data_IF_796624034724
#
_entry.id   IF_796624034724
#
_cell.length_a   1.000
_cell.length_b   1.000
_cell.length_c   1.000
_cell.angle_alpha   90.00
_cell.angle_beta   90.00
_cell.angle_gamma   90.00
#
_symmetry.space_group_name_H-M   'P 1'
#
loop_
_entity.id
_entity.type
_entity.pdbx_description
1 polymer ?
#
# COMPACT_ATOMS: atom_id res chain seq x y z
N UNK A 1 37.24 -4.76 -3.67
CA UNK A 1 37.19 -3.13 -3.75
C UNK A 1 35.90 -2.70 -3.35
N UNK A 2 35.55 -2.15 -1.91
CA UNK A 2 34.24 -1.99 -1.87
C UNK A 2 34.01 0.01 -2.50
N UNK A 3 33.03 -0.67 -3.20
CA UNK A 3 32.93 0.61 -4.03
C UNK A 3 32.38 1.99 -3.14
N UNK A 4 32.53 2.96 -3.78
CA UNK A 4 32.64 3.98 -2.58
C UNK A 4 30.84 4.36 -2.55
N UNK A 5 30.12 4.00 -1.51
CA UNK A 5 28.36 4.51 -1.85
C UNK A 5 28.14 5.78 -1.42
N UNK A 6 29.71 6.62 -1.26
CA UNK A 6 28.90 7.95 -1.44
C UNK A 6 28.78 8.93 -2.36
N UNK A 7 29.09 8.39 -3.63
CA UNK A 7 29.14 8.71 -5.24
C UNK A 7 27.47 9.35 -5.15
N UNK A 8 27.07 10.75 -5.75
CA UNK A 8 25.69 11.20 -6.49
C UNK A 8 25.91 10.05 -7.12
N UNK A 9 24.16 9.34 -7.41
CA UNK A 9 23.97 8.95 -8.14
C UNK A 9 23.98 9.24 -9.44
N UNK A 10 24.14 8.90 -10.83
CA UNK A 10 23.54 9.33 -11.68
C UNK A 10 22.55 9.19 -12.45
N UNK A 11 22.11 10.24 -13.17
CA UNK A 11 20.86 10.03 -13.57
C UNK A 11 20.16 8.91 -14.32
N UNK A 12 21.52 8.18 -14.80
CA UNK A 12 21.05 6.36 -15.63
C UNK A 12 20.50 5.66 -14.09
N UNK A 13 22.14 5.71 -13.04
CA UNK A 13 21.33 4.97 -12.36
C UNK A 13 20.27 5.45 -11.63
N UNK A 14 19.91 6.68 -11.33
CA UNK A 14 18.36 6.93 -10.28
C UNK A 14 17.55 6.12 -11.11
N UNK A 15 16.88 6.12 -12.75
CA UNK A 15 16.44 5.30 -13.14
C UNK A 15 15.98 3.81 -13.80
N UNK A 16 17.19 3.33 -13.01
CA UNK A 16 17.72 2.15 -13.20
C UNK A 16 17.44 1.68 -11.87
N UNK A 17 17.65 2.27 -10.53
CA UNK A 17 17.17 2.43 -9.06
C UNK A 17 15.23 2.43 -9.11
N UNK A 18 14.75 3.18 -10.00
CA UNK A 18 13.48 3.20 -9.41
C UNK A 18 12.90 1.81 -10.34
N UNK A 19 13.21 1.70 -11.84
CA UNK A 19 13.19 0.08 -12.46
C UNK A 19 13.05 -0.91 -11.28
N UNK A 20 14.10 -1.21 -11.20
CA UNK A 20 14.29 -2.38 -10.15
C UNK A 20 13.33 -2.30 -8.29
N UNK A 21 13.00 -0.98 -7.99
CA UNK A 21 12.44 -0.81 -7.55
C UNK A 21 10.85 -0.99 -7.62
N UNK A 22 10.42 -0.86 -8.76
CA UNK A 22 8.99 -1.46 -9.52
C UNK A 22 8.59 -2.17 -9.68
N UNK A 23 10.29 -2.93 -9.79
CA UNK A 23 9.90 -5.02 -10.24
C UNK A 23 10.06 -5.24 -8.57
N UNK A 24 10.56 -4.80 -7.62
CA UNK A 24 10.44 -5.56 -6.60
C UNK A 24 9.42 -5.31 -5.68
N UNK A 25 8.36 -3.90 -6.14
CA UNK A 25 6.74 -3.79 -5.67
C UNK A 25 6.55 -4.81 -6.57
N UNK A 26 6.37 -4.81 -7.88
CA UNK A 26 5.41 -5.53 -8.25
C UNK A 26 5.48 -7.12 -7.93
N UNK A 27 7.12 -7.89 -7.87
CA UNK A 27 6.86 -9.02 -6.88
C UNK A 27 5.95 -8.74 -5.55
N UNK A 28 6.19 -7.96 -4.50
CA UNK A 28 6.01 -7.76 -3.37
C UNK A 28 4.33 -7.82 -3.69
N UNK A 29 3.57 -7.31 -4.27
CA UNK A 29 2.43 -7.04 -4.58
C UNK A 29 1.49 -8.28 -4.78
N UNK A 30 2.50 -9.06 -6.04
CA UNK A 30 2.02 -10.49 -6.31
C UNK A 30 2.04 -11.49 -5.46
N UNK A 31 2.31 -11.51 -4.04
CA UNK A 31 2.58 -12.02 -3.00
C UNK A 31 1.63 -11.82 -2.34
N UNK A 32 1.22 -10.42 -2.21
CA UNK A 32 0.22 -9.98 -1.43
C UNK A 32 -1.32 -10.16 -1.93
N UNK A 33 -1.39 -10.29 -3.46
CA UNK A 33 -2.39 -10.53 -3.89
C UNK A 33 -2.89 -11.77 -4.02
N UNK A 34 -1.41 -12.67 -4.19
CA UNK A 34 -2.11 -13.71 -3.62
C UNK A 34 -2.35 -14.42 -2.46
N UNK A 35 -1.85 -14.16 -2.03
CA UNK A 35 -2.27 -13.94 0.07
C UNK A 35 -3.98 -13.50 0.38
N UNK A 36 -4.45 -12.60 -0.44
CA UNK A 36 -5.54 -12.18 -0.19
C UNK A 36 -6.87 -13.21 -0.94
N UNK A 37 -6.38 -13.39 -2.12
CA UNK A 37 -7.09 -14.33 -2.76
C UNK A 37 -6.98 -15.60 -1.75
N UNK A 38 -5.99 -16.23 -1.36
CA UNK A 38 -6.22 -17.34 -0.77
C UNK A 38 -5.81 -17.88 0.22
N UNK A 39 -5.61 -16.99 1.21
CA UNK A 39 -5.33 -17.13 2.81
C UNK A 39 -6.94 -17.38 3.43
N UNK A 40 -7.67 -16.99 2.97
CA UNK A 40 -9.15 -16.92 3.81
C UNK A 40 -9.77 -18.58 3.57
N UNK A 41 -9.42 -18.98 2.01
CA UNK A 41 -9.73 -20.04 1.76
C UNK A 41 -9.22 -21.29 2.80
N UNK A 42 -8.17 -21.37 2.45
CA UNK A 42 -6.64 -21.88 3.38
C UNK A 42 -7.30 -22.16 4.68
N UNK A 43 -7.65 -21.13 5.52
CA UNK A 43 -7.92 -20.91 7.03
C UNK A 43 -9.31 -21.66 6.87
N UNK A 44 -9.88 -21.23 6.39
CA UNK A 44 -11.75 -22.03 6.07
C UNK A 44 -11.08 -24.15 6.03
N UNK A 45 -10.78 -23.98 5.16
CA UNK A 45 -10.14 -25.70 4.84
C UNK A 45 -9.73 -26.20 5.58
N UNK A 46 -8.52 -25.48 6.83
CA UNK A 46 -7.99 -25.87 8.11
C UNK A 46 -8.83 -25.95 8.91
N UNK A 47 -9.42 -25.25 9.43
CA UNK A 47 -10.70 -25.44 10.65
C UNK A 47 -11.35 -26.46 10.03
N UNK A 48 -11.93 -26.63 11.41
CA UNK A 48 -13.12 -28.24 11.75
C UNK A 48 -14.67 -27.55 11.18
N UNK A 49 -15.70 -27.83 12.39
CA UNK A 49 -16.67 -27.43 12.47
C UNK A 49 -16.98 -26.16 12.03
N UNK A 50 -16.10 -25.12 13.72
CA UNK A 50 -16.11 -23.86 13.27
C UNK A 50 -15.83 -22.80 12.34
N UNK A 51 -15.77 -22.14 11.45
CA UNK A 51 -15.24 -21.41 10.18
C UNK A 51 -15.20 -20.08 10.54
N UNK A 52 -15.57 -19.59 12.05
CA UNK A 52 -15.77 -18.27 12.29
C UNK A 52 -13.99 -17.18 11.97
N UNK A 53 -13.22 -18.10 12.10
CA UNK A 53 -11.76 -17.69 12.25
C UNK A 53 -11.18 -17.37 11.03
N UNK A 54 -11.45 -18.01 9.99
CA UNK A 54 -11.29 -18.80 8.14
C UNK A 54 -10.15 -17.08 8.28
N UNK A 55 -10.91 -16.30 8.08
CA UNK A 55 -10.10 -15.11 7.99
C UNK A 55 -9.33 -14.17 8.78
N UNK A 56 -9.09 -14.52 10.14
CA UNK A 56 -8.00 -14.16 10.94
C UNK A 56 -6.98 -14.51 10.71
N UNK A 57 -5.80 -15.26 9.58
CA UNK A 57 -4.61 -14.82 8.47
C UNK A 57 -4.36 -13.81 8.24
N UNK A 58 -6.00 -13.09 8.15
CA UNK A 58 -5.68 -12.03 6.63
C UNK A 58 -5.67 -10.84 7.51
N UNK A 59 -6.32 -10.68 8.55
CA UNK A 59 -6.48 -9.96 9.94
C UNK A 59 -4.90 -9.82 10.54
N UNK A 60 -4.10 -11.09 10.75
CA UNK A 60 -2.46 -10.62 11.62
C UNK A 60 -1.88 -10.40 10.07
N UNK A 61 -2.58 -10.67 8.89
CA UNK A 61 -1.18 -9.80 8.14
C UNK A 61 -1.39 -8.17 7.81
N UNK A 62 -2.76 -7.90 8.41
CA UNK A 62 -2.75 -6.12 8.30
C UNK A 62 -1.94 -5.72 10.09
N UNK A 63 -2.04 -6.78 11.04
CA UNK A 63 -1.46 -6.19 12.38
C UNK A 63 -0.01 -6.05 12.14
N UNK A 64 0.76 -7.70 11.42
CA UNK A 64 2.21 -7.50 10.81
C UNK A 64 2.40 -5.96 10.53
N UNK A 65 2.00 -5.99 9.48
CA UNK A 65 2.49 -4.50 9.06
C UNK A 65 2.46 -3.37 9.84
N UNK A 66 1.54 -3.37 10.18
CA UNK A 66 1.21 -1.81 11.58
C UNK A 66 2.33 -2.41 12.27
N UNK A 67 2.49 -3.57 13.30
CA UNK A 67 3.23 -3.58 13.69
C UNK A 67 5.02 -3.31 13.72
N UNK A 68 4.96 -3.71 12.79
CA UNK A 68 6.49 -4.08 11.84
C UNK A 68 6.83 -2.46 11.20
N UNK A 69 6.23 -1.91 11.08
CA UNK A 69 5.99 -0.11 9.97
C UNK A 69 7.60 0.24 10.72
N UNK A 70 7.09 0.71 12.17
CA UNK A 70 8.18 1.11 12.66
C UNK A 70 9.40 0.82 12.56
N UNK A 71 9.57 -0.16 13.43
CA UNK A 71 10.93 -0.97 13.58
C UNK A 71 11.46 -1.14 12.17
N UNK A 72 11.06 -1.68 10.79
CA UNK A 72 11.28 -1.76 9.69
C UNK A 72 11.97 -0.17 9.43
N UNK A 73 11.35 0.80 9.70
CA UNK A 73 11.75 2.14 9.12
C UNK A 73 13.09 2.45 9.38
N UNK A 74 12.86 2.21 11.19
CA UNK A 74 14.14 2.92 12.37
C UNK A 74 15.32 1.87 11.75
N UNK A 75 15.24 0.57 11.50
CA UNK A 75 16.42 -0.71 10.95
C UNK A 75 16.68 -0.01 10.10
N UNK A 76 15.94 0.13 8.60
CA UNK A 76 16.40 0.63 7.17
C UNK A 76 17.03 2.03 7.43
N UNK A 77 17.01 2.79 8.52
CA UNK A 77 17.36 4.40 8.61
C UNK A 77 19.22 3.67 9.42
N UNK A 78 19.41 2.78 10.36
CA UNK A 78 20.96 2.25 10.75
C UNK A 78 21.28 1.29 9.75
N UNK A 79 20.79 0.30 8.43
CA UNK A 79 21.62 -0.59 8.20
C UNK A 79 21.42 0.02 6.54
N UNK A 80 20.82 0.77 6.35
CA UNK A 80 20.62 1.11 5.18
C UNK A 80 19.23 0.56 4.00
N UNK A 81 18.78 1.48 3.16
CA UNK A 81 18.01 0.61 2.21
C UNK A 81 17.90 -1.03 1.84
N UNK A 82 18.94 -1.21 1.24
CA UNK A 82 18.86 -2.63 0.34
C UNK A 82 19.20 -3.35 1.45
N UNK A 83 19.58 -3.76 2.75
CA UNK A 83 19.83 -4.68 3.49
C UNK A 83 18.50 -4.84 4.38
N UNK A 84 17.49 -3.51 4.39
CA UNK A 84 16.20 -3.32 4.78
C UNK A 84 15.55 -4.45 4.25
N UNK A 85 15.56 -4.10 2.88
CA UNK A 85 14.79 -4.85 1.97
C UNK A 85 15.01 -6.28 1.51
N UNK A 86 16.44 -6.58 1.46
CA UNK A 86 16.47 -7.84 1.81
C UNK A 86 16.18 -8.82 2.89
N UNK A 87 16.25 -7.87 4.34
CA UNK A 87 15.83 -8.58 5.15
C UNK A 87 14.50 -9.18 5.00
N UNK A 88 13.26 -8.23 4.59
CA UNK A 88 11.99 -8.21 4.46
C UNK A 88 11.66 -9.03 3.48
N UNK A 89 12.38 -9.14 2.27
CA UNK A 89 12.15 -10.32 1.53
C UNK A 89 12.45 -11.87 1.95
N UNK A 90 13.33 -11.78 3.06
CA UNK A 90 14.23 -13.10 3.49
C UNK A 90 12.73 -13.61 4.51
N UNK A 91 11.76 -12.54 5.14
CA UNK A 91 10.65 -12.15 6.23
C UNK A 91 9.59 -13.30 5.36
N UNK A 92 9.44 -12.57 3.83
CA UNK A 92 8.30 -13.44 3.34
C UNK A 92 8.73 -14.61 2.75
N UNK A 93 9.99 -14.90 2.05
CA UNK A 93 10.52 -16.19 2.45
C UNK A 93 9.90 -17.19 2.98
N UNK A 94 10.70 -16.83 4.53
CA UNK A 94 10.33 -17.92 5.78
C UNK A 94 8.75 -17.76 6.12
N UNK A 95 7.99 -16.39 5.85
CA UNK A 95 6.61 -16.84 5.72
C UNK A 95 5.80 -17.66 4.49
N UNK A 96 6.00 -18.08 3.46
CA UNK A 96 5.73 -18.68 2.34
C UNK A 96 6.07 -20.42 3.35
N UNK A 97 7.22 -20.51 3.70
CA UNK A 97 8.02 -21.85 4.23
C UNK A 97 7.48 -22.15 4.98
N UNK A 98 6.70 -21.17 6.08
CA UNK A 98 5.96 -21.49 7.26
C UNK A 98 4.63 -21.48 6.99
N UNK A 99 3.61 -21.27 5.74
CA UNK A 99 2.91 -21.48 5.13
C UNK A 99 2.71 -22.81 4.41
N UNK A 100 3.40 -22.71 3.70
CA UNK A 100 4.06 -24.53 2.79
C UNK A 100 3.79 -25.77 4.10
N UNK A 101 4.21 -25.30 4.93
CA UNK A 101 4.61 -26.32 6.49
C UNK A 101 3.18 -26.08 7.08
N UNK A 102 2.61 -25.57 7.37
CA UNK A 102 1.24 -25.42 8.11
C UNK A 102 0.04 -25.98 7.05
N UNK A 103 0.19 -26.11 5.73
CA UNK A 103 -0.72 -26.71 4.82
C UNK A 103 -0.47 -28.81 4.82
N UNK A 104 0.88 -28.55 5.07
CA UNK A 104 1.57 -29.72 5.14
C UNK A 104 0.93 -30.73 6.35
N UNK A 105 1.26 -29.46 7.93
CA UNK A 105 1.11 -30.05 8.59
C UNK A 105 -0.55 -30.26 9.57
N UNK A 106 -1.13 -29.87 8.88
CA UNK A 106 -2.72 -28.81 8.90
C UNK A 106 -3.08 -28.45 10.36
N UNK A 107 -1.87 -27.46 10.08
CA UNK A 107 -2.14 -26.59 11.49
C UNK A 107 -2.69 -25.09 11.21
N UNK A 108 -3.76 -24.75 11.50
CA UNK A 108 -4.37 -23.22 11.32
C UNK A 108 -3.15 -21.90 12.18
N UNK A 109 -2.81 -22.54 12.89
CA UNK A 109 -2.06 -21.82 13.86
C UNK A 109 -0.50 -21.11 13.38
N UNK A 110 -0.22 -22.15 12.58
CA UNK A 110 1.12 -22.10 12.03
C UNK A 110 0.72 -20.88 10.26
N UNK A 111 -0.58 -21.55 9.78
CA UNK A 111 -0.78 -20.33 9.07
C UNK A 111 -0.77 -19.23 9.19
N UNK A 112 -1.73 -18.82 10.57
CA UNK A 112 -2.01 -17.92 11.11
C UNK A 112 -0.38 -16.75 11.45
N UNK A 113 0.73 -17.99 11.84
CA UNK A 113 1.92 -17.48 11.46
C UNK A 113 2.64 -16.95 10.65
N UNK A 114 2.27 -18.01 9.62
CA UNK A 114 3.25 -17.42 8.19
C UNK A 114 2.42 -16.01 7.59
N UNK A 115 1.12 -15.84 7.77
CA UNK A 115 0.23 -14.75 7.55
C UNK A 115 0.90 -13.31 8.33
N UNK A 116 1.43 -13.41 9.50
CA UNK A 116 1.46 -12.71 10.51
C UNK A 116 3.39 -12.53 9.60
N UNK A 117 3.90 -13.14 9.48
CA UNK A 117 5.97 -12.74 8.87
C UNK A 117 4.83 -12.19 7.24
N UNK A 118 3.60 -12.67 6.72
CA UNK A 118 3.71 -12.00 5.25
C UNK A 118 3.75 -9.88 5.50
N UNK A 119 3.10 -10.11 6.70
CA UNK A 119 2.58 -8.85 7.26
C UNK A 119 4.03 -7.90 7.37
N UNK A 120 4.81 -8.72 8.53
CA UNK A 120 6.08 -7.84 8.75
C UNK A 120 6.75 -7.43 7.51
N UNK A 121 7.15 -8.64 6.30
CA UNK A 121 7.35 -8.06 4.97
C UNK A 121 6.89 -7.33 4.40
N UNK A 122 5.41 -7.13 4.35
CA UNK A 122 4.79 -6.21 3.90
C UNK A 122 5.15 -4.39 4.21
N UNK A 123 5.48 -4.25 5.34
CA UNK A 123 5.69 -3.70 5.94
C UNK A 123 7.39 -2.92 5.46
N UNK A 124 8.11 -3.39 5.11
CA UNK A 124 9.57 -3.29 4.71
C UNK A 124 8.83 -2.83 3.23
N UNK A 125 8.45 -3.34 2.53
CA UNK A 125 8.23 -3.13 1.00
C UNK A 125 7.69 -2.07 0.58
N UNK A 126 6.83 -1.64 1.27
CA UNK A 126 5.85 -0.45 1.18
C UNK A 126 7.00 0.91 1.51
N UNK A 127 7.81 1.04 2.28
CA UNK A 127 9.01 1.82 1.59
C UNK A 127 9.68 1.74 0.22
N UNK A 128 9.37 1.31 -0.29
CA UNK A 128 10.00 1.20 -1.78
C UNK A 128 9.73 2.53 -2.81
N UNK A 129 8.36 2.99 -2.42
CA UNK A 129 8.29 4.26 -2.68
C UNK A 129 8.91 5.51 -2.48
N UNK A 130 9.15 5.09 -1.08
CA UNK A 130 10.02 6.35 -0.39
C UNK A 130 11.98 5.98 -0.78
N UNK A 131 12.00 5.71 -1.13
CA UNK A 131 13.32 4.91 -1.42
C UNK A 131 13.42 5.07 -3.28
N UNK A 132 12.65 5.36 -4.02
CA UNK A 132 13.00 5.97 -5.06
C UNK A 132 12.68 7.17 -4.75
N UNK A 133 11.79 8.13 -3.56
CA UNK A 133 12.02 9.42 -3.54
C UNK A 133 13.60 9.72 -3.34
N UNK A 134 14.20 8.84 -2.46
CA UNK A 134 15.16 9.36 -1.81
C UNK A 134 16.62 9.49 -2.94
N UNK A 135 16.36 8.93 -3.81
CA UNK A 135 17.40 8.53 -5.27
C UNK A 135 17.31 9.61 -5.89
N UNK A 136 16.24 10.31 -5.99
CA UNK A 136 15.38 11.17 -7.59
C UNK A 136 15.80 12.46 -6.75
N UNK A 137 15.82 13.60 -7.77
CA UNK A 137 15.31 15.13 -7.83
C UNK A 137 14.01 15.20 -7.01
N UNK A 138 14.22 16.47 -6.96
CA UNK A 138 13.01 17.63 -6.46
C UNK A 138 12.04 17.24 -7.89
N UNK A 139 12.32 17.34 -8.99
CA UNK A 139 11.50 17.25 -10.41
C UNK A 139 10.75 16.08 -10.67
N UNK A 140 11.88 14.71 -10.29
CA UNK A 140 11.41 13.66 -10.77
C UNK A 140 10.84 13.08 -9.42
N UNK A 141 11.16 13.21 -8.75
CA UNK A 141 10.51 12.28 -7.29
C UNK A 141 9.21 11.57 -7.12
N UNK A 142 7.91 12.57 -7.51
CA UNK A 142 6.78 12.14 -7.93
C UNK A 142 6.56 11.19 -8.61
N UNK A 143 7.34 11.67 -10.18
CA UNK A 143 7.52 10.12 -11.21
C UNK A 143 8.20 9.25 -10.54
N UNK A 144 9.32 9.33 -9.93
CA UNK A 144 9.73 7.94 -8.99
C UNK A 144 8.52 7.21 -7.90
N UNK A 145 7.84 7.67 -7.61
CA UNK A 145 7.11 7.49 -6.55
C UNK A 145 6.02 6.66 -7.19
N UNK A 146 5.66 7.17 -8.36
CA UNK A 146 4.30 6.65 -9.17
C UNK A 146 4.41 5.56 -9.33
N UNK A 147 5.91 5.37 -10.29
CA UNK A 147 6.85 4.49 -11.46
C UNK A 147 6.71 3.07 -10.52
N UNK A 148 7.19 3.42 -9.14
CA UNK A 148 7.02 1.95 -8.18
C UNK A 148 5.48 1.72 -7.62
N UNK A 149 4.80 2.22 -7.90
CA UNK A 149 3.54 2.29 -7.47
C UNK A 149 2.57 1.52 -8.71
N UNK A 150 3.08 1.86 -10.11
CA UNK A 150 2.73 1.21 -11.40
C UNK A 150 2.89 -0.33 -11.00
N UNK A 151 3.97 -0.64 -10.77
CA UNK A 151 4.20 -2.40 -10.24
C UNK A 151 2.74 -3.03 -9.65
N UNK A 152 2.23 -2.46 -9.08
CA UNK A 152 0.92 -2.93 -8.65
C UNK A 152 0.07 -3.12 -9.45
N UNK A 153 -0.30 -2.42 -10.73
CA UNK A 153 -1.24 -2.71 -11.90
C UNK A 153 -0.92 -4.42 -12.40
N UNK A 154 0.66 -4.89 -12.58
CA UNK A 154 1.39 -5.74 -12.95
C UNK A 154 0.70 -6.83 -11.91
N UNK A 155 0.90 -7.10 -10.35
CA UNK A 155 0.64 -7.61 -9.65
C UNK A 155 -1.11 -8.43 -9.41
N UNK A 156 -1.89 -6.98 -9.85
CA UNK A 156 -3.59 -7.41 -9.79
C UNK A 156 -3.75 -8.48 -10.42
N UNK A 157 -3.14 -8.55 -11.63
CA UNK A 157 -2.98 -9.50 -12.66
C UNK A 157 -2.33 -10.64 -12.47
N UNK A 158 -1.21 -10.81 -12.61
CA UNK A 158 -0.05 -11.65 -12.37
C UNK A 158 -0.28 -12.55 -10.79
N UNK A 159 -0.51 -11.61 -10.24
CA UNK A 159 -0.45 -12.71 -8.52
C UNK A 159 -1.94 -13.42 -8.50
N UNK A 160 -3.45 -13.14 -8.79
CA UNK A 160 -4.48 -13.81 -8.86
C UNK A 160 -4.11 -15.71 -9.76
N UNK A 161 -3.55 -14.94 -10.95
CA UNK A 161 -3.72 -15.71 -11.83
C UNK A 161 -2.58 -16.66 -11.50
N UNK A 162 -1.39 -16.77 -11.09
CA UNK A 162 -0.25 -17.53 -10.61
C UNK A 162 -1.45 -18.21 -9.51
N UNK A 163 -1.50 -17.84 -8.54
CA UNK A 163 -2.30 -17.85 -7.48
C UNK A 163 -3.03 -19.69 -7.84
N UNK A 164 -4.40 -19.17 -8.77
CA UNK A 164 -5.02 -20.17 -9.35
C UNK A 164 -3.92 -21.45 -10.28
N UNK A 165 -3.14 -21.02 -11.18
CA UNK A 165 -2.25 -21.80 -11.93
C UNK A 165 -1.22 -22.64 -10.95
N UNK A 166 -1.28 -22.33 -9.87
CA UNK A 166 0.16 -23.15 -8.83
C UNK A 166 -1.01 -23.77 -7.44
N UNK A 167 -2.86 -23.59 -7.45
CA UNK A 167 -3.20 -24.22 -6.42
C UNK A 167 -3.04 -25.84 -6.27
N UNK A 168 -2.92 -26.13 -7.14
CA UNK A 168 -3.08 -27.84 -7.25
C UNK A 168 -1.60 -28.22 -7.65
N UNK A 169 -0.79 -27.68 -7.42
CA UNK A 169 0.66 -28.01 -7.73
C UNK A 169 1.41 -29.56 -7.40
N UNK A 170 0.92 -29.14 -5.83
CA UNK A 170 1.49 -30.46 -4.81
C UNK A 170 -0.25 -31.22 -4.55
N UNK A 171 -1.12 -31.25 -5.36
CA UNK A 171 -2.04 -32.32 -4.68
C UNK A 171 -1.50 -33.64 -3.60
N UNK A 172 -2.41 -34.05 -3.12
CA UNK A 172 -3.71 -33.49 -2.39
C UNK A 172 -3.28 -32.33 -1.35
N UNK A 173 -2.77 -31.60 -1.49
CA UNK A 173 -2.04 -30.69 -0.56
C UNK A 173 -2.50 -29.05 -1.21
N UNK A 174 -3.76 -29.33 -1.35
CA UNK A 174 -4.68 -27.86 -1.90
C UNK A 174 -4.04 -26.33 -1.19
N UNK A 175 -3.54 -25.78 -1.85
CA UNK A 175 -2.78 -24.27 -1.54
C UNK A 175 -1.24 -24.41 -1.28
N UNK A 176 -0.71 -25.06 -1.29
CA UNK A 176 0.37 -25.52 -1.14
C UNK A 176 0.99 -24.82 -2.24
N UNK A 177 1.26 -25.20 -3.42
CA UNK A 177 1.82 -24.45 -4.41
C UNK A 177 1.42 -22.89 -4.41
N UNK A 178 0.73 -22.83 -4.37
CA UNK A 178 0.74 -20.78 -4.20
C UNK A 178 1.77 -20.71 -2.64
N UNK A 179 2.46 -21.01 -1.72
CA UNK A 179 2.75 -20.70 -0.74
C UNK A 179 4.62 -21.21 -1.43
N UNK A 180 4.39 -21.92 -2.28
CA UNK A 180 6.21 -22.31 -3.43
C UNK A 180 6.26 -20.90 -4.28
N UNK A 181 5.31 -20.60 -4.50
CA UNK A 181 5.33 -19.61 -5.94
C UNK A 181 5.19 -18.20 -4.75
N UNK A 182 4.82 -17.91 -3.80
CA UNK A 182 4.82 -16.91 -2.77
C UNK A 182 6.83 -16.79 -2.45
N UNK A 183 7.32 -18.32 -2.25
CA UNK A 183 8.68 -18.39 -1.76
C UNK A 183 9.57 -18.05 -3.23
N UNK A 184 9.05 -18.16 -4.08
CA UNK A 184 10.01 -17.96 -5.75
C UNK A 184 9.82 -16.45 -5.98
N UNK A 185 8.63 -15.61 -5.89
CA UNK A 185 8.38 -14.01 -5.86
C UNK A 185 9.70 -13.44 -4.77
N UNK A 186 9.45 -14.02 -3.53
CA UNK A 186 10.34 -13.60 -2.59
C UNK A 186 11.78 -13.79 -2.41
N UNK A 187 12.03 -14.71 -3.45
CA UNK A 187 13.44 -14.64 -4.35
C UNK A 187 13.84 -14.23 -4.81
N UNK A 188 13.18 -14.26 -6.35
CA UNK A 188 13.37 -12.93 -6.98
C UNK A 188 13.62 -11.77 -6.16
N UNK A 189 12.60 -11.32 -5.49
CA UNK A 189 12.87 -10.05 -4.96
C UNK A 189 14.27 -9.56 -4.50
N UNK A 190 14.44 -10.72 -3.69
CA UNK A 190 16.25 -10.78 -2.78
C UNK A 190 17.34 -10.57 -4.40
N UNK A 191 16.82 -11.18 -5.38
CA UNK A 191 18.06 -10.72 -6.59
C UNK A 191 17.75 -9.68 -6.90
N UNK A 192 16.55 -9.08 -7.21
CA UNK A 192 16.27 -7.89 -7.79
C UNK A 192 16.77 -6.72 -6.89
N UNK A 193 16.72 -6.81 -5.56
CA UNK A 193 16.94 -5.96 -4.89
C UNK A 193 18.51 -5.92 -4.55
N UNK A 194 19.10 -7.00 -5.08
CA UNK A 194 20.76 -6.78 -4.72
C UNK A 194 21.14 -5.57 -5.95
N UNK A 195 20.68 -5.15 -6.85
CA UNK A 195 20.74 -4.46 -7.75
C UNK A 195 20.58 -2.88 -7.59
N UNK A 196 20.09 -2.68 -6.45
CA UNK A 196 19.82 -1.55 -5.85
C UNK A 196 21.12 -0.61 -5.34
N UNK A 197 21.01 0.48 -5.65
CA UNK A 197 22.31 1.69 -5.22
C UNK A 197 21.60 2.34 -4.51
N UNK A 198 21.53 2.49 -3.41
CA UNK A 198 20.36 3.45 -2.76
C UNK A 198 21.69 4.36 -1.70
N UNK A 199 22.26 5.47 -1.60
CA UNK A 199 23.37 6.47 -0.65
C UNK A 199 23.22 6.11 0.59
N UNK A 200 23.57 5.74 1.84
CA UNK A 200 23.44 5.77 3.64
C UNK A 200 23.80 7.03 3.80
N UNK A 201 23.23 7.68 4.54
CA UNK A 201 23.61 8.77 5.16
C UNK A 201 24.93 8.93 5.89
N UNK A 202 25.47 9.93 5.52
CA UNK A 202 26.80 10.25 5.51
C UNK A 202 26.77 10.49 7.61
N UNK A 203 27.65 10.21 7.55
CA UNK A 203 27.95 10.40 9.49
C UNK A 203 27.33 11.73 9.88
N UNK A 204 28.06 12.75 8.68
CA UNK A 204 27.93 14.12 9.08
C UNK A 204 26.15 14.31 9.13
N UNK A 205 25.46 13.86 7.92
CA UNK A 205 23.88 14.03 7.75
C UNK A 205 23.38 13.04 9.28
N UNK A 206 24.19 12.06 10.13
CA UNK A 206 23.43 11.40 10.88
C UNK A 206 24.06 12.14 12.30
N UNK A 207 24.67 13.08 12.22
CA UNK A 207 25.08 13.76 13.40
C UNK A 207 24.61 15.27 13.39
N UNK A 208 24.16 15.67 12.31
CA UNK A 208 23.22 16.95 12.70
C UNK A 208 22.01 16.99 13.11
N UNK A 209 21.61 15.86 13.31
CA UNK A 209 20.75 15.46 14.39
C UNK A 209 18.99 16.05 13.77
N UNK A 210 18.01 15.75 13.71
CA UNK A 210 16.74 15.64 12.97
C UNK A 210 16.08 16.95 14.45
N UNK A 211 15.00 17.62 13.77
CA UNK A 211 14.18 18.27 14.68
C UNK A 211 13.55 17.31 15.48
N UNK A 212 12.77 17.52 16.61
CA UNK A 212 12.21 16.76 17.33
C UNK A 212 10.69 16.42 16.81
N UNK A 213 9.77 15.28 16.52
CA UNK A 213 8.90 14.85 16.35
C UNK A 213 7.90 16.03 16.30
N UNK A 214 7.98 16.19 17.74
CA UNK A 214 6.49 17.48 17.90
C UNK A 214 6.53 18.57 16.64
N UNK A 215 7.90 19.14 16.29
CA UNK A 215 8.17 20.30 15.31
C UNK A 215 8.00 19.92 14.38
N UNK A 216 7.83 18.87 13.77
CA UNK A 216 7.42 18.23 12.62
C UNK A 216 6.25 18.02 12.26
N UNK A 217 5.30 17.33 13.44
CA UNK A 217 3.98 17.37 13.14
C UNK A 217 3.35 18.26 12.83
N UNK A 218 3.62 19.26 13.54
CA UNK A 218 3.05 20.73 13.56
C UNK A 218 3.25 21.23 12.38
N UNK A 219 3.50 21.34 11.49
CA UNK A 219 3.86 21.76 10.01
C UNK A 219 2.49 21.38 9.04
N UNK A 220 1.96 22.70 8.49
CA UNK A 220 0.50 22.17 7.96
C UNK A 220 0.96 21.39 6.32
N UNK A 221 2.13 21.10 6.11
CA UNK A 221 2.46 20.45 4.88
C UNK A 221 2.49 18.75 5.63
N UNK A 222 2.92 18.92 6.70
CA UNK A 222 2.79 17.62 7.06
C UNK A 222 1.52 16.65 7.46
N UNK A 223 1.14 17.70 8.06
CA UNK A 223 -0.77 17.29 8.27
C UNK A 223 -1.20 17.18 6.80
N UNK A 224 -1.67 18.01 6.21
CA UNK A 224 -1.85 17.62 4.74
C UNK A 224 -1.52 16.49 4.42
N UNK A 225 -0.23 16.32 4.23
CA UNK A 225 0.09 14.68 4.04
C UNK A 225 -0.31 13.49 4.24
N UNK A 226 -0.29 13.48 5.91
CA UNK A 226 -0.63 12.94 6.32
C UNK A 226 -1.93 12.54 5.92
N UNK A 227 -3.15 13.11 6.17
CA UNK A 227 -4.56 13.74 5.83
C UNK A 227 -5.04 12.78 4.84
N UNK A 228 -3.99 13.02 3.82
CA UNK A 228 -4.60 12.87 2.26
C UNK A 228 -4.25 11.10 2.41
N UNK A 229 -3.30 10.82 2.70
CA UNK A 229 -2.67 9.46 2.59
C UNK A 229 -3.51 8.72 3.37
N UNK A 230 -3.90 8.85 4.88
CA UNK A 230 -4.27 8.07 5.57
C UNK A 230 -6.39 8.11 5.68
N UNK A 231 -6.57 9.01 5.67
CA UNK A 231 -8.24 8.68 5.14
C UNK A 231 -8.42 8.37 3.30
N UNK A 232 -7.32 9.19 2.76
CA UNK A 232 -7.52 8.70 1.12
C UNK A 232 -7.48 6.76 1.19
N UNK A 233 -6.72 6.45 1.82
CA UNK A 233 -6.50 5.21 2.14
C UNK A 233 -7.52 4.25 3.08
N UNK A 234 -8.11 5.05 4.26
CA UNK A 234 -9.19 4.61 4.88
C UNK A 234 -10.36 4.68 4.21
N UNK A 235 -10.75 5.56 3.39
CA UNK A 235 -11.91 5.64 2.76
C UNK A 235 -11.71 4.24 1.43
N UNK A 236 -11.04 4.32 0.80
CA UNK A 236 -10.87 3.43 -0.30
C UNK A 236 -11.15 2.02 0.31
N UNK A 237 -10.35 1.73 1.38
CA UNK A 237 -10.35 0.32 1.86
C UNK A 237 -11.90 -0.06 3.20
N UNK A 238 -12.21 1.17 3.60
CA UNK A 238 -13.70 1.17 3.68
C UNK A 238 -14.77 0.73 2.65
N UNK A 239 -14.56 1.65 1.81
CA UNK A 239 -15.90 1.27 0.63
C UNK A 239 -15.68 0.00 -0.51
N UNK A 240 -14.24 -0.36 -0.21
CA UNK A 240 -14.03 -1.17 -1.32
C UNK A 240 -14.14 -2.80 -0.20
N UNK A 241 -13.98 -2.81 1.01
CA UNK A 241 -14.48 -3.98 1.69
C UNK A 241 -15.46 -4.41 1.81
N UNK A 242 -16.33 -3.37 2.00
CA UNK A 242 -17.65 -3.41 2.36
C UNK A 242 -19.05 -3.78 0.88
N UNK A 243 -17.84 -3.49 -0.28
CA UNK A 243 -18.92 -3.35 -1.85
C UNK A 243 -19.30 -4.94 -2.50
N UNK A 244 -18.18 -6.23 -1.90
CA UNK A 244 -18.69 -7.47 -1.98
C UNK A 244 -20.14 -8.04 -1.25
N UNK A 245 -19.75 -7.60 0.04
CA UNK A 245 -21.08 -7.44 0.99
C UNK A 245 -22.72 -6.82 0.55
N UNK A 246 -22.40 -5.77 0.22
CA UNK A 246 -23.25 -4.87 -0.36
C UNK A 246 -24.18 -5.69 -1.51
N UNK A 247 -23.31 -5.98 -2.72
CA UNK A 247 -23.69 -6.26 -4.12
C UNK A 247 -23.81 -7.94 -3.76
N UNK A 248 -23.44 -8.47 -2.72
CA UNK A 248 -24.42 -9.94 -2.49
C UNK A 248 -25.44 -9.71 -1.43
N UNK A 249 -25.90 -8.53 -0.90
CA UNK A 249 -27.42 -8.01 -0.29
C UNK A 249 -28.22 -7.60 -1.57
N UNK A 250 -27.35 -6.78 -2.91
CA UNK A 250 -28.27 -6.86 -3.90
C UNK A 250 -28.82 -7.97 -4.81
N UNK A 251 -28.11 -9.29 -4.52
CA UNK A 251 -28.13 -10.37 -5.45
C UNK A 251 -27.48 -10.63 -6.18
N UNK A 252 -25.97 -10.06 -6.30
CA UNK A 252 -25.00 -10.07 -7.42
C UNK A 252 -24.45 -11.66 -6.93
N UNK A 253 -24.24 -12.12 -7.73
CA UNK A 253 -23.17 -13.66 -7.76
C UNK A 253 -21.32 -12.99 -7.58
N UNK A 254 -20.80 -14.06 -7.09
CA UNK A 254 -19.42 -13.71 -6.69
C UNK A 254 -18.64 -13.60 -7.91
N UNK A 255 -18.84 -13.42 -9.31
CA UNK A 255 -18.01 -13.40 -10.48
C UNK A 255 -18.22 -11.95 -10.86
N UNK A 256 -19.46 -11.54 -10.48
CA UNK A 256 -19.93 -9.71 -10.71
C UNK A 256 -19.17 -8.88 -9.57
N UNK A 257 -19.08 -9.60 -8.59
CA UNK A 257 -17.95 -8.86 -7.06
C UNK A 257 -16.51 -8.94 -7.95
N UNK A 258 -16.18 -9.90 -7.94
CA UNK A 258 -14.60 -9.79 -8.78
C UNK A 258 -14.43 -9.03 -9.80
N UNK A 259 -15.22 -8.78 -10.51
CA UNK A 259 -15.49 -8.00 -12.32
C UNK A 259 -14.84 -6.79 -11.19
N UNK A 260 -15.77 -5.99 -10.60
CA UNK A 260 -15.94 -4.95 -9.91
C UNK A 260 -14.24 -4.67 -9.01
N UNK A 261 -13.86 -5.66 -8.09
CA UNK A 261 -12.51 -5.48 -7.69
C UNK A 261 -11.57 -5.70 -8.61
N UNK A 262 -11.35 -6.29 -9.73
CA UNK A 262 -10.54 -6.21 -10.77
C UNK A 262 -10.68 -4.55 -11.35
N UNK A 263 -11.74 -3.76 -11.90
CA UNK A 263 -11.70 -2.81 -12.33
C UNK A 263 -11.33 -1.67 -11.29
N UNK A 264 -11.22 -2.09 -9.94
CA UNK A 264 -10.88 -1.19 -8.76
C UNK A 264 -9.63 -1.39 -8.41
N UNK A 265 -8.69 -2.34 -8.88
CA UNK A 265 -7.37 -2.45 -8.81
C UNK A 265 -6.68 -1.97 -9.65
N UNK A 266 -7.44 -2.17 -10.91
CA UNK A 266 -6.88 -0.94 -12.62
C UNK A 266 -6.89 0.03 -12.11
N UNK A 267 -8.44 0.79 -11.97
CA UNK A 267 -8.21 2.06 -10.97
C UNK A 267 -7.09 2.66 -9.91
N UNK A 268 -6.80 1.62 -9.09
CA UNK A 268 -5.70 2.45 -8.12
C UNK A 268 -4.52 2.13 -8.98
N UNK A 269 -3.87 1.32 -9.43
CA UNK A 269 -2.70 1.12 -10.05
C UNK A 269 -2.50 1.92 -11.72
N UNK A 270 -2.92 1.94 -12.24
CA UNK A 270 -3.32 2.44 -13.89
C UNK A 270 -2.95 3.79 -14.00
N UNK A 271 -3.43 4.90 -13.18
CA UNK A 271 -3.16 6.15 -12.89
C UNK A 271 -1.67 6.22 -12.93
N UNK A 272 -0.99 5.48 -11.83
CA UNK A 272 0.43 5.84 -11.34
C UNK A 272 1.31 6.13 -12.56
N UNK A 273 0.88 5.25 -14.11
CA UNK A 273 1.71 5.52 -15.01
C UNK A 273 1.87 7.56 -15.42
N UNK A 274 0.73 8.23 -15.16
CA UNK A 274 0.79 9.60 -15.19
C UNK A 274 0.54 10.23 -13.85
N UNK A 275 0.33 10.52 -13.20
CA UNK A 275 0.15 10.73 -11.87
C UNK A 275 1.45 11.72 -11.30
N UNK A 276 2.77 11.08 -11.83
CA UNK A 276 3.45 11.76 -11.40
C UNK A 276 4.72 13.02 -12.20
N UNK A 277 3.57 12.87 -13.28
CA UNK A 277 3.62 14.09 -14.62
C UNK A 277 2.71 14.93 -14.25
N UNK A 278 1.07 14.17 -13.76
CA UNK A 278 0.09 15.40 -13.44
C UNK A 278 0.42 15.98 -12.43
N UNK A 279 1.51 15.70 -11.37
CA UNK A 279 1.98 16.41 -10.16
C UNK A 279 2.61 17.52 -10.48
N UNK A 280 3.86 17.13 -11.62
CA UNK A 280 4.85 18.18 -11.96
C UNK A 280 4.03 19.62 -13.00
N UNK A 281 2.70 19.16 -13.48
CA UNK A 281 2.36 19.78 -14.45
C UNK A 281 1.54 20.87 -13.75
N UNK A 282 0.57 20.27 -12.47
CA UNK A 282 -0.49 21.05 -11.76
C UNK A 282 -0.25 21.13 -10.51
N UNK A 283 0.73 20.69 -9.96
CA UNK A 283 1.24 20.51 -8.79
C UNK A 283 0.73 19.53 -7.14
N UNK A 284 1.11 19.11 -6.32
CA UNK A 284 0.72 17.82 -5.66
C UNK A 284 -0.43 18.44 -4.72
N UNK A 285 -0.74 19.31 -4.24
CA UNK A 285 -1.59 19.61 -3.60
C UNK A 285 -3.33 19.70 -4.45
N UNK A 286 -3.59 20.62 -5.93
CA UNK A 286 -4.23 19.77 -6.45
C UNK A 286 -4.66 18.68 -7.06
N UNK A 287 -3.70 17.69 -7.21
CA UNK A 287 -3.78 16.71 -7.32
C UNK A 287 -4.02 15.85 -6.07
N UNK A 288 -4.04 16.04 -4.98
CA UNK A 288 -4.62 15.73 -3.81
C UNK A 288 -6.12 16.19 -3.78
N UNK A 289 -6.72 17.64 -3.99
CA UNK A 289 -7.95 17.95 -4.63
C UNK A 289 -8.79 17.27 -5.04
N UNK A 290 -8.11 17.21 -6.28
CA UNK A 290 -9.11 16.34 -7.13
C UNK A 290 -8.82 15.12 -6.97
N UNK A 291 -8.05 13.93 -6.39
CA UNK A 291 -8.18 12.72 -5.94
C UNK A 291 -9.62 12.48 -5.15
N UNK A 292 -9.76 13.42 -3.61
CA UNK A 292 -10.54 13.87 -2.61
C UNK A 292 -11.79 13.87 -3.78
N UNK A 293 -11.90 14.70 -4.51
CA UNK A 293 -13.13 14.86 -5.47
C UNK A 293 -13.74 13.85 -6.22
N UNK A 294 -12.75 13.09 -6.29
CA UNK A 294 -12.61 11.52 -7.29
C UNK A 294 -13.30 11.00 -6.36
N UNK A 295 -12.64 10.61 -5.09
CA UNK A 295 -13.22 9.72 -4.27
C UNK A 295 -14.77 9.97 -3.28
N UNK A 296 -14.91 11.24 -3.22
CA UNK A 296 -16.22 12.39 -3.49
C UNK A 296 -17.30 11.52 -4.50
N UNK A 297 -17.09 11.78 -5.67
CA UNK A 297 -17.75 11.36 -7.05
C UNK A 297 -18.11 9.84 -6.61
N UNK A 298 -16.68 8.78 -5.98
CA UNK A 298 -17.33 7.53 -5.95
C UNK A 298 -18.64 7.15 -5.01
N UNK A 299 -18.48 7.69 -3.65
CA UNK A 299 -20.10 7.86 -2.75
C UNK A 299 -21.01 8.33 -3.61
N UNK A 300 -20.92 9.54 -4.11
CA UNK A 300 -22.17 10.13 -5.30
C UNK A 300 -22.41 9.22 -5.84
N UNK A 301 -22.09 8.31 -6.84
CA UNK A 301 -22.12 7.13 -7.59
C UNK A 301 -23.21 6.32 -7.15
N UNK A 302 -22.24 5.50 -5.68
CA UNK A 302 -23.12 4.47 -5.11
C UNK A 302 -24.41 5.21 -4.53
N UNK A 303 -24.38 6.36 -3.77
CA UNK A 303 -25.98 6.63 -3.43
C UNK A 303 -26.72 6.92 -4.68
N UNK A 304 -26.37 6.80 -5.95
CA UNK A 304 -27.44 7.72 -7.09
C UNK A 304 -27.72 5.85 -7.20
N UNK A 305 -27.19 4.59 -6.78
CA UNK A 305 -28.00 2.91 -6.96
C UNK A 305 -27.54 2.04 -6.93
N UNK A 306 -27.48 0.93 -6.89
CA UNK A 306 -27.68 0.07 -6.71
C UNK A 306 -27.17 -1.04 -7.68
N UNK A 307 -27.57 -0.74 -8.65
CA UNK A 307 -27.26 -1.45 -10.36
C UNK A 307 -25.40 -1.77 -10.44
N UNK A 308 -25.11 -2.87 -11.03
CA UNK A 308 -23.58 -3.47 -11.23
C UNK A 308 -22.76 -1.92 -11.73
N UNK A 309 -23.43 -1.55 -12.60
CA UNK A 309 -22.70 -0.25 -13.02
C UNK A 309 -22.16 0.87 -12.09
N UNK A 310 -23.44 1.27 -11.12
CA UNK A 310 -22.62 1.83 -9.74
C UNK A 310 -21.92 1.32 -9.26
N UNK A 311 -22.00 0.06 -8.82
CA UNK A 311 -20.69 -0.67 -8.20
C UNK A 311 -19.17 -0.37 -8.89
N UNK A 312 -19.41 -0.79 -10.37
CA UNK A 312 -18.31 -0.75 -10.64
C UNK A 312 -18.06 -0.02 -10.99
N UNK A 313 -18.33 1.48 -11.41
CA UNK A 313 -17.87 3.13 -11.85
C UNK A 313 -17.21 3.25 -10.47
N UNK A 314 -18.05 3.26 -9.65
CA UNK A 314 -17.81 3.59 -8.08
C UNK A 314 -16.21 2.94 -7.29
N UNK A 315 -16.14 1.94 -7.67
CA UNK A 315 -14.90 0.96 -7.52
C UNK A 315 -13.55 1.32 -8.21
N UNK A 316 -14.22 1.82 -9.35
CA UNK A 316 -12.84 2.18 -10.32
C UNK A 316 -12.47 3.58 -9.77
N UNK A 317 -13.28 4.96 -9.61
CA UNK A 317 -13.22 5.49 -9.20
C UNK A 317 -12.48 5.92 -7.78
N UNK A 318 -12.71 5.35 -6.90
CA UNK A 318 -12.58 5.07 -5.27
C UNK A 318 -10.88 4.71 -5.70
N UNK A 319 -10.38 4.22 -6.41
CA UNK A 319 -9.42 2.95 -6.82
C UNK A 319 -8.41 4.62 -7.27
N UNK A 320 -9.13 5.13 -8.38
CA UNK A 320 -8.16 6.50 -8.59
C UNK A 320 -7.94 7.80 -7.93
N UNK A 321 -9.08 7.65 -7.18
CA UNK A 321 -8.80 8.70 -5.92
C UNK A 321 -8.00 8.13 -4.93
N UNK A 322 -8.22 7.01 -4.90
CA UNK A 322 -6.96 6.31 -3.62
C UNK A 322 -5.28 6.93 -4.59
N UNK A 323 -5.64 6.85 -5.83
CA UNK A 323 -3.97 6.90 -6.31
C UNK A 323 -3.35 8.43 -6.03
N UNK A 324 -4.15 9.31 -6.56
CA UNK A 324 -3.86 10.62 -6.54
C UNK A 324 -3.87 11.20 -4.83
N UNK A 325 -4.65 11.07 -3.94
CA UNK A 325 -4.48 11.03 -2.48
C UNK A 325 -3.48 10.29 -1.75
N UNK A 326 -3.08 9.24 -2.09
CA UNK A 326 -1.93 8.37 -1.81
C UNK A 326 -0.60 8.89 -2.16
N UNK A 327 -0.20 8.88 -3.60
CA UNK A 327 0.55 9.26 -4.06
C UNK A 327 0.96 11.07 -3.83
N UNK A 328 -0.03 11.51 -4.22
CA UNK A 328 0.15 13.18 -3.60
C UNK A 328 0.41 13.53 -1.95
N UNK A 329 0.12 12.70 -1.13
CA UNK A 329 0.34 12.58 -0.24
C UNK A 329 1.56 12.09 0.45
N UNK A 330 1.97 10.68 -0.21
CA UNK A 330 3.58 10.25 0.24
C UNK A 330 4.40 11.43 -0.74
N UNK A 331 4.22 11.91 -1.60
CA UNK A 331 5.23 13.28 -2.57
C UNK A 331 5.36 14.27 -1.65
N UNK A 332 3.71 15.24 -1.20
CA UNK A 332 3.75 15.86 0.02
C UNK A 332 4.94 15.61 1.05
N UNK A 333 4.75 14.51 1.53
CA UNK A 333 5.25 13.89 3.11
C UNK A 333 7.15 14.68 2.54
N UNK A 334 7.90 13.64 1.61
CA UNK A 334 9.29 13.98 0.83
C UNK A 334 9.66 15.82 1.22
N UNK A 335 8.57 16.52 1.44
CA UNK A 335 8.83 18.18 1.44
C UNK A 335 9.04 18.07 2.95
N UNK A 336 8.85 17.57 4.17
CA UNK A 336 8.29 18.44 5.32
C UNK A 336 9.58 17.63 6.01
N UNK A 337 10.50 16.74 5.61
CA UNK A 337 11.92 16.75 6.33
C UNK A 337 12.68 16.54 5.92
N UNK A 338 14.07 16.36 6.52
CA UNK A 338 15.50 16.43 6.33
C UNK A 338 15.91 14.94 5.78
N UNK A 339 17.48 14.74 5.24
CA UNK A 339 17.56 13.42 4.95
C UNK A 339 17.73 12.58 6.33
N UNK A 340 17.97 13.18 7.60
CA UNK A 340 18.43 12.44 9.08
C UNK A 340 17.07 12.15 9.76
N UNK A 341 15.62 13.06 9.15
CA UNK A 341 14.52 12.85 9.47
C UNK A 341 13.86 11.64 9.23
N UNK A 342 13.92 11.02 7.67
CA UNK A 342 13.28 10.21 7.05
C UNK A 342 12.28 9.24 7.33
N UNK A 343 13.58 8.25 8.36
CA UNK A 343 13.22 7.45 9.01
C UNK A 343 12.00 7.40 9.95
N UNK A 344 11.86 8.69 10.99
CA UNK A 344 11.17 8.58 12.02
C UNK A 344 9.73 9.68 11.29
N UNK A 345 10.06 9.98 10.48
CA UNK A 345 8.47 11.12 9.72
C UNK A 345 7.86 9.96 8.72
N UNK A 346 8.67 9.03 8.00
CA UNK A 346 8.06 8.03 7.16
C UNK A 346 7.40 6.76 7.99
N UNK A 347 8.12 6.51 8.86
CA UNK A 347 7.39 5.63 10.14
C UNK A 347 6.32 6.17 10.92
N UNK A 348 6.34 7.58 11.17
CA UNK A 348 5.01 8.07 12.03
C UNK A 348 3.62 7.98 10.82
N UNK A 349 4.01 8.65 9.43
CA UNK A 349 3.40 8.50 8.46
C UNK A 349 2.69 7.09 7.99
N UNK A 350 3.02 6.45 8.11
CA UNK A 350 3.10 5.01 7.67
C UNK A 350 2.08 4.00 8.28
N UNK A 351 2.39 4.77 9.88
CA UNK A 351 2.27 3.75 10.88
C UNK A 351 0.28 4.06 10.61
N UNK A 352 0.59 5.21 10.71
CA UNK A 352 -1.41 6.05 11.34
C UNK A 352 -1.58 5.69 9.82
N UNK A 353 -1.60 5.49 8.76
CA UNK A 353 -2.21 5.24 7.08
C UNK A 353 -2.39 3.84 7.42
N UNK A 354 -1.82 2.91 8.02
CA UNK A 354 -1.89 1.37 8.12
C UNK A 354 -2.85 1.37 9.13
N UNK A 355 -3.06 2.26 10.53
CA UNK A 355 -3.48 1.90 11.53
C UNK A 355 -5.37 2.32 11.12
N UNK A 356 -5.14 3.26 10.57
CA UNK A 356 -6.56 3.88 9.75
C UNK A 356 -6.80 3.13 8.83
N UNK A 357 -6.50 1.98 7.95
CA UNK A 357 -6.90 0.76 7.34
C UNK A 357 -7.42 0.02 7.86
N UNK A 358 -6.78 -0.63 8.93
CA UNK A 358 -6.84 -1.72 9.28
C UNK A 358 -8.33 -1.43 10.37
N UNK A 359 -8.53 -0.11 10.60
CA UNK A 359 -9.82 0.30 11.27
C UNK A 359 -10.62 0.18 10.37
N UNK A 360 -10.79 0.68 9.07
CA UNK A 360 -11.44 1.27 8.50
C UNK A 360 -12.00 -0.75 7.89
N UNK A 361 -11.19 -1.62 7.90
CA UNK A 361 -11.53 -3.21 7.32
C UNK A 361 -12.51 -3.30 8.13
N UNK A 362 -12.22 -3.48 9.91
CA UNK A 362 -12.90 -3.70 10.88
C UNK A 362 -14.25 -2.98 10.48
N UNK A 363 -14.33 -2.14 10.40
CA UNK A 363 -15.39 -1.09 10.51
C UNK A 363 -16.66 -1.06 9.42
N UNK A 364 -15.98 -1.57 7.75
CA UNK A 364 -16.82 -1.60 6.73
C UNK A 364 -17.95 -2.58 6.84
N UNK A 365 -17.37 -4.06 7.77
CA UNK A 365 -18.52 -5.17 7.47
C UNK A 365 -19.18 -4.92 8.79
N UNK A 366 -19.23 -4.33 9.48
CA UNK A 366 -19.89 -3.47 11.25
C UNK A 366 -20.85 -2.54 10.43
N UNK A 367 -20.30 -1.43 9.65
CA UNK A 367 -21.17 -0.33 9.22
C UNK A 367 -22.02 -0.93 7.91
N UNK A 368 -21.85 -2.30 7.26
CA UNK A 368 -22.37 -1.94 6.12
C UNK A 368 -23.28 -3.31 6.49
N UNK A 369 -23.63 -4.07 8.03
CA UNK A 369 -24.33 -4.91 8.24
C UNK A 369 -25.51 -4.06 8.91
N UNK A 370 -24.85 -3.80 10.06
CA UNK A 370 -25.88 -2.65 11.06
C UNK A 370 -26.39 -1.52 10.57
N UNK A 371 -25.79 -0.82 9.57
CA UNK A 371 -26.18 0.83 9.36
C UNK A 371 -26.36 0.80 7.55
N UNK A 372 -26.20 -0.32 7.17
CA UNK A 372 -26.16 -0.20 5.24
C UNK A 372 -25.42 0.00 4.60
N UNK A 373 -25.12 0.06 2.94
CA UNK A 373 -24.35 0.86 2.37
C UNK A 373 -24.84 2.06 2.02
N UNK A 374 -25.53 2.75 1.90
CA UNK A 374 -25.67 4.20 2.30
C UNK A 374 -24.86 4.79 2.99
N UNK A 375 -25.13 4.40 4.52
CA UNK A 375 -23.86 4.94 5.69
C UNK A 375 -22.36 4.54 5.21
N UNK A 376 -22.00 3.46 4.83
CA UNK A 376 -20.67 2.98 4.43
C UNK A 376 -20.23 4.68 3.27
N UNK A 377 -21.14 5.04 2.09
CA UNK A 377 -20.83 6.08 1.64
C UNK A 377 -20.92 7.59 2.20
N UNK A 378 -22.01 7.57 3.03
CA UNK A 378 -21.91 9.29 3.62
C UNK A 378 -21.16 9.57 4.33
N UNK A 379 -20.80 8.59 5.43
CA UNK A 379 -19.29 8.37 6.10
C UNK A 379 -17.84 8.21 5.74
N UNK A 380 -17.89 8.17 4.54
CA UNK A 380 -16.60 8.03 3.74
C UNK A 380 -16.48 10.28 3.28
N UNK A 381 -17.60 11.13 3.08
CA UNK A 381 -17.87 12.50 2.27
C UNK A 381 -16.89 13.49 3.52
N UNK A 382 -17.19 13.61 4.69
CA UNK A 382 -16.86 14.15 6.01
C UNK A 382 -15.55 13.87 5.68
N UNK A 383 -14.75 13.01 5.31
CA UNK A 383 -13.21 12.57 5.59
C UNK A 383 -12.61 13.79 4.20
N UNK A 384 -12.99 13.39 3.20
CA UNK A 384 -12.57 13.56 1.93
C UNK A 384 -13.38 14.96 1.70
N UNK A 385 -14.18 15.65 2.43
CA UNK A 385 -14.07 16.97 2.02
C UNK A 385 -12.95 18.01 3.28
N UNK A 386 -12.43 17.20 4.51
CA UNK A 386 -10.99 17.51 5.25
C UNK A 386 -9.84 17.76 4.71
N UNK A 387 -9.70 16.53 3.80
CA UNK A 387 -8.57 16.52 2.93
C UNK A 387 -8.55 17.17 1.79
N UNK A 388 -10.20 17.70 0.62
CA UNK A 388 -10.19 18.51 0.01
C UNK A 388 -9.75 20.03 0.73
N UNK A 389 -10.64 20.46 1.69
CA UNK A 389 -10.44 21.87 2.20
C UNK A 389 -9.27 21.61 3.03
N UNK A 390 -8.22 20.69 3.36
CA UNK A 390 -6.48 21.31 3.58
C UNK A 390 -5.50 21.45 2.69
N UNK A 391 -6.28 20.42 1.32
CA UNK A 391 -5.32 20.57 0.15
C UNK A 391 -5.39 22.32 -0.52
N UNK A 392 -6.97 22.73 -0.16
CA UNK A 392 -7.06 24.16 -1.16
C UNK A 392 -6.65 25.33 0.11
N UNK A 393 -6.60 24.93 1.44
CA UNK A 393 -5.91 26.09 1.93
C UNK A 393 -4.24 26.21 2.39
N UNK A 394 -3.72 25.38 1.97
CA UNK A 394 -2.73 24.75 2.54
C UNK A 394 -1.95 25.69 0.95
N UNK A 395 -2.46 25.56 -0.27
CA UNK A 395 -2.18 25.96 -1.74
C UNK A 395 -2.63 27.17 -1.49
N UNK A 396 -3.64 27.98 -0.97
CA UNK A 396 -3.86 29.28 -0.82
C UNK A 396 -2.53 30.08 0.16
N UNK A 397 -1.96 29.23 1.37
CA UNK A 397 -1.66 29.90 2.08
C UNK A 397 -0.14 30.00 1.66
N UNK A 398 0.55 29.21 0.38
CA UNK A 398 1.57 29.02 -0.27
C UNK A 398 1.46 30.56 -1.07
N UNK A 399 0.52 30.22 -2.24
CA UNK A 399 0.60 30.87 -2.79
C UNK A 399 0.99 32.15 -2.93
N UNK A 400 0.04 32.62 -1.28
CA UNK A 400 0.52 34.14 -0.60
C UNK A 400 1.75 34.11 -0.18
N UNK A 401 2.33 33.34 0.50
CA UNK A 401 3.99 33.04 0.79
C UNK A 401 4.95 33.61 -0.32
N UNK A 402 4.76 33.11 -1.86
CA UNK A 402 5.19 33.31 -2.60
C UNK A 402 4.77 35.08 -3.62
N UNK A 403 3.56 35.47 -3.55
CA UNK A 403 3.81 36.66 -3.49
C UNK A 403 3.82 37.54 -2.51
N UNK A 404 4.52 37.43 -1.54
CA UNK A 404 5.11 37.91 -0.67
C UNK A 404 6.50 38.44 -0.79
#
# INVERSE_FOLDING_TARGET
MPQDVTAPVTPAGVRRNVGLLAVAQALFMCITTMAIATTPLAGHALLGVDKTLATLPLVLNHVGIMIMTVPASLLMGRIGRRAGFTIGSLIAFASGAVSLYAIYVASFELLCIGALLTGFSSAFAWYYRFAAADVADEAYRPKAIALVMAGGLVAGIVGPQTAKWSLHWLDPLVFAGVYVMTMVFAFAAIIVIQGIRIPKLTKAERAEGGRPMSEIIRQPTYIVALCSSMFGYGVMTLVMSATPLAMLACGFDFASSATVIQGHVIGMFLPSFFTGNLINRFGVLWIIAVGALIQMGCSAVNLAGIDFMNFFIANVLVGVGWNFTYIGGSTLLTKTYRPAERAKVQASHDFMVYATTAAAAGLSGVLQARAGWDIVNIASLPLMGFVLIGALLLARHQARQAAA
#
